data_IF_775723354175
#
_entry.id   IF_775723354175
#
_cell.length_a   1.000
_cell.length_b   1.000
_cell.length_c   1.000
_cell.angle_alpha   90.00
_cell.angle_beta   90.00
_cell.angle_gamma   90.00
#
_symmetry.space_group_name_H-M   'P 1'
#
loop_
_entity.id
_entity.type
_entity.pdbx_description
1 polymer ?
#
# COMPACT_ATOMS: atom_id res chain seq x y z
N UNK A 1 27.89 8.03 19.01
CA UNK A 1 27.51 7.14 18.35
C UNK A 1 25.86 7.40 17.62
N UNK A 2 26.05 8.03 16.19
CA UNK A 2 24.42 8.40 16.17
C UNK A 2 24.23 7.47 14.78
N UNK A 3 22.89 7.12 14.64
CA UNK A 3 23.01 6.00 13.90
C UNK A 3 22.06 6.66 12.90
N UNK A 4 22.71 6.31 11.82
CA UNK A 4 22.10 7.06 10.13
C UNK A 4 20.89 6.05 9.63
N UNK A 5 19.74 6.86 9.30
CA UNK A 5 18.40 6.91 9.35
C UNK A 5 17.88 6.19 8.28
N UNK A 6 16.73 5.24 8.47
CA UNK A 6 15.34 5.44 7.78
C UNK A 6 15.03 6.68 8.28
N UNK A 7 14.58 7.41 7.63
CA UNK A 7 13.49 8.59 7.93
C UNK A 7 12.69 8.21 9.35
N UNK A 8 11.98 7.17 8.51
CA UNK A 8 11.04 6.45 10.32
C UNK A 8 10.46 4.96 9.75
N UNK A 9 10.66 4.33 10.33
CA UNK A 9 9.35 3.58 10.59
C UNK A 9 8.72 3.45 12.20
N UNK A 10 6.84 4.25 11.84
CA UNK A 10 6.25 4.45 12.97
C UNK A 10 5.07 3.39 13.49
N UNK A 11 5.68 3.14 14.37
CA UNK A 11 4.32 2.50 15.14
C UNK A 11 3.86 3.21 15.86
N UNK A 12 2.51 2.86 16.22
CA UNK A 12 1.44 3.09 17.13
C UNK A 12 2.05 2.93 18.65
N UNK A 13 1.40 4.01 20.00
CA UNK A 13 2.32 2.89 21.25
C UNK A 13 1.59 1.83 21.56
N UNK A 14 0.28 2.05 20.85
CA UNK A 14 -0.31 0.20 21.06
C UNK A 14 0.76 -0.79 20.19
N UNK A 15 0.85 -0.21 19.11
CA UNK A 15 1.80 -1.56 18.28
C UNK A 15 3.22 -1.60 18.91
N UNK A 16 3.46 -0.94 19.22
CA UNK A 16 4.97 -0.79 20.29
C UNK A 16 5.03 -2.01 21.28
N UNK A 17 3.39 -1.74 22.01
CA UNK A 17 3.11 -2.46 23.59
C UNK A 17 2.31 -3.89 22.81
N UNK A 18 2.00 -3.95 21.49
CA UNK A 18 1.86 -5.27 21.20
C UNK A 18 3.06 -6.10 21.00
N UNK A 19 3.98 -5.49 19.85
CA UNK A 19 5.19 -6.14 19.58
C UNK A 19 6.22 -6.40 20.85
N UNK A 20 5.99 -5.79 21.66
CA UNK A 20 6.79 -6.64 23.21
C UNK A 20 6.12 -7.41 23.58
N UNK A 21 4.81 -7.42 23.64
CA UNK A 21 3.81 -8.39 23.88
C UNK A 21 4.04 -9.60 22.94
N UNK A 22 4.51 -9.48 21.80
CA UNK A 22 4.75 -10.85 20.77
C UNK A 22 3.78 -11.13 19.82
N UNK A 23 2.27 -9.74 20.25
CA UNK A 23 0.95 -9.53 19.84
C UNK A 23 1.21 -9.24 18.22
N UNK A 24 0.16 -9.92 16.87
CA UNK A 24 0.38 -9.04 16.15
C UNK A 24 0.08 -7.81 15.93
N UNK A 25 0.70 -6.34 15.24
CA UNK A 25 0.90 -5.08 15.21
C UNK A 25 -0.72 -4.94 14.28
N UNK A 26 -1.78 -3.75 14.57
CA UNK A 26 -2.14 -3.57 13.71
C UNK A 26 -1.92 -2.58 12.70
N UNK A 27 -1.07 -1.71 13.09
CA UNK A 27 -0.55 -1.38 12.02
C UNK A 27 0.74 -0.66 11.93
N UNK A 28 1.65 -0.63 10.77
CA UNK A 28 3.14 -0.11 10.57
C UNK A 28 2.94 0.97 9.18
N UNK A 29 3.33 2.16 9.54
CA UNK A 29 4.17 3.45 8.76
C UNK A 29 5.62 3.13 8.34
N UNK A 30 5.91 2.79 6.82
CA UNK A 30 6.91 2.65 5.76
C UNK A 30 7.02 4.04 5.34
N UNK A 31 8.25 4.76 5.65
CA UNK A 31 8.49 5.50 4.65
C UNK A 31 9.82 5.34 3.89
N UNK A 32 10.07 5.10 2.89
CA UNK A 32 11.57 5.06 1.87
C UNK A 32 11.76 5.96 1.13
N UNK A 33 12.36 7.48 1.78
CA UNK A 33 13.10 7.99 0.88
C UNK A 33 14.52 8.50 0.70
N UNK A 34 15.49 7.59 1.61
CA UNK A 34 17.28 7.59 1.63
C UNK A 34 17.43 6.16 2.31
N UNK A 35 17.83 4.87 1.56
CA UNK A 35 18.27 3.98 2.00
C UNK A 35 20.09 4.29 1.98
N UNK A 36 20.34 4.93 3.02
CA UNK A 36 21.68 4.72 3.26
C UNK A 36 22.19 4.08 4.15
N UNK A 37 21.56 3.08 4.89
CA UNK A 37 22.24 2.26 5.83
C UNK A 37 21.88 0.59 6.16
N UNK A 38 20.08 1.07 6.14
CA UNK A 38 19.74 0.05 6.38
C UNK A 38 19.20 -1.07 5.24
N UNK A 39 19.42 -2.45 5.49
CA UNK A 39 19.32 -3.49 4.18
C UNK A 39 17.71 -4.38 4.24
N UNK A 40 17.48 -4.17 3.43
CA UNK A 40 15.94 -4.87 2.78
C UNK A 40 16.00 -5.81 3.74
N UNK A 41 16.69 -6.54 4.02
CA UNK A 41 16.60 -7.73 4.95
C UNK A 41 16.44 -7.22 6.38
N UNK A 42 16.88 -5.94 7.17
CA UNK A 42 16.47 -5.65 8.20
C UNK A 42 15.00 -5.20 8.24
N UNK A 43 14.70 -4.96 7.14
CA UNK A 43 13.13 -3.86 7.18
C UNK A 43 11.96 -5.41 6.55
N UNK A 44 12.49 -6.29 6.68
CA UNK A 44 11.74 -7.77 5.90
C UNK A 44 11.43 -8.50 7.53
N UNK A 45 12.72 -7.95 8.07
CA UNK A 45 12.84 -9.05 9.45
C UNK A 45 11.61 -8.16 10.72
N UNK A 46 11.49 -6.61 10.78
CA UNK A 46 11.05 -6.00 11.16
C UNK A 46 9.17 -6.25 10.71
N UNK A 47 9.12 -6.38 9.81
CA UNK A 47 7.64 -7.01 8.91
C UNK A 47 7.42 -8.74 9.59
N UNK A 48 8.15 -9.00 9.64
CA UNK A 48 7.96 -10.43 10.04
C UNK A 48 7.73 -10.73 11.31
N UNK A 49 8.24 -10.07 12.10
CA UNK A 49 8.24 -9.79 13.27
C UNK A 49 6.92 -9.15 13.77
N UNK A 50 6.58 -8.00 13.55
CA UNK A 50 5.61 -7.34 13.79
C UNK A 50 3.81 -7.38 13.37
N UNK A 51 4.13 -8.43 12.03
CA UNK A 51 2.85 -9.20 11.46
C UNK A 51 1.64 -8.14 11.28
N UNK A 52 2.05 -7.18 10.72
CA UNK A 52 1.36 -6.36 10.65
C UNK A 52 0.01 -6.59 9.98
N UNK A 53 -1.02 -5.94 10.22
CA UNK A 53 -2.41 -6.33 9.79
C UNK A 53 -3.10 -5.12 8.74
N UNK A 54 -2.24 -3.83 9.12
CA UNK A 54 -2.33 -2.65 8.05
C UNK A 54 -1.10 -2.32 7.85
N UNK A 55 -0.67 -1.91 6.47
CA UNK A 55 0.46 -1.31 5.93
C UNK A 55 0.33 -0.31 5.45
N UNK A 56 0.76 0.99 5.92
CA UNK A 56 1.20 1.80 5.03
C UNK A 56 2.82 2.37 4.22
N UNK A 57 2.69 2.23 3.31
CA UNK A 57 4.54 2.71 2.62
C UNK A 57 4.27 3.92 1.87
N UNK A 58 5.02 4.56 2.75
CA UNK A 58 5.37 5.92 1.51
C UNK A 58 6.72 5.87 0.98
N UNK A 59 6.66 5.74 -0.22
CA UNK A 59 8.24 5.68 -1.30
C UNK A 59 8.27 7.23 -2.29
N UNK A 60 9.51 7.74 -2.13
CA UNK A 60 10.24 8.34 -2.87
C UNK A 60 10.95 7.79 -4.48
N UNK A 61 10.05 7.88 -5.32
CA UNK A 61 10.44 6.87 -6.91
C UNK A 61 11.34 7.85 -7.48
N UNK A 62 11.94 8.99 -7.03
CA UNK A 62 13.19 9.93 -7.49
C UNK A 62 14.65 8.74 -7.09
N UNK A 63 14.27 7.67 -6.35
CA UNK A 63 15.25 6.73 -6.22
C UNK A 63 15.08 5.40 -6.77
N UNK A 64 15.86 5.17 -8.29
CA UNK A 64 15.63 3.70 -8.42
C UNK A 64 15.94 2.87 -7.66
N UNK A 65 16.61 2.96 -6.78
CA UNK A 65 17.12 1.65 -6.03
C UNK A 65 15.63 1.17 -4.61
N UNK A 66 15.13 2.40 -4.70
CA UNK A 66 14.12 2.27 -3.52
C UNK A 66 12.72 0.97 -4.23
N UNK A 67 12.09 1.33 -5.76
CA UNK A 67 11.59 0.14 -6.47
C UNK A 67 12.11 -0.98 -6.28
N UNK A 68 13.21 -1.39 -6.33
CA UNK A 68 13.65 -2.32 -6.67
C UNK A 68 13.76 -3.31 -5.39
N UNK A 69 13.26 -3.04 -4.58
CA UNK A 69 13.51 -3.41 -3.02
C UNK A 69 12.01 -3.75 -2.38
N UNK A 70 11.03 -2.89 -2.77
CA UNK A 70 9.31 -2.73 -2.21
C UNK A 70 9.08 -4.66 -2.18
N UNK A 71 9.21 -4.99 -3.49
CA UNK A 71 8.80 -6.18 -3.95
C UNK A 71 9.08 -7.21 -2.90
N UNK A 72 10.55 -7.67 -2.20
CA UNK A 72 10.97 -8.57 -0.68
C UNK A 72 10.29 -7.89 0.04
N UNK A 73 10.01 -6.61 0.24
CA UNK A 73 9.91 -5.96 1.39
C UNK A 73 8.58 -6.73 1.71
N UNK A 74 7.20 -6.65 0.41
CA UNK A 74 6.07 -6.43 0.23
C UNK A 74 5.93 -8.54 1.01
N UNK A 75 6.89 -8.79 0.29
CA UNK A 75 6.60 -10.62 0.22
C UNK A 75 6.41 -11.09 1.97
N UNK A 76 7.56 -9.75 3.02
CA UNK A 76 7.16 -10.24 4.35
C UNK A 76 6.17 -9.80 5.17
N UNK A 77 5.57 -9.20 4.17
CA UNK A 77 4.34 -8.27 5.12
C UNK A 77 2.90 -9.46 4.98
N UNK A 78 3.08 -10.78 5.21
CA UNK A 78 2.36 -11.74 4.86
C UNK A 78 0.94 -11.81 5.83
N UNK A 79 0.58 -10.89 6.41
CA UNK A 79 -0.68 -10.63 7.81
C UNK A 79 -1.26 -9.42 7.00
N UNK A 80 -1.26 -8.31 6.12
CA UNK A 80 -1.17 -7.30 5.67
C UNK A 80 -2.87 -7.89 4.89
N UNK A 81 -3.91 -6.85 5.52
CA UNK A 81 -4.94 -6.79 4.88
C UNK A 81 -5.45 -5.57 4.15
N UNK A 82 -5.22 -4.85 4.46
CA UNK A 82 -5.25 -2.90 4.50
C UNK A 82 -3.80 -2.73 3.93
N UNK A 83 -3.34 -2.35 2.96
CA UNK A 83 -2.63 -1.28 2.26
C UNK A 83 -2.80 -0.07 1.19
N UNK A 84 -2.00 0.74 2.10
CA UNK A 84 -2.02 1.92 1.74
C UNK A 84 -0.12 2.34 0.91
N UNK A 85 -0.60 2.74 0.17
CA UNK A 85 0.85 3.16 -0.85
C UNK A 85 0.86 4.82 -1.49
N UNK A 86 1.70 5.82 -0.65
CA UNK A 86 1.95 7.27 -1.38
C UNK A 86 3.06 7.29 -2.34
N UNK A 87 2.76 7.69 -2.79
CA UNK A 87 4.12 7.53 -4.14
C UNK A 87 4.54 9.11 -4.18
N UNK A 88 5.89 9.51 -3.46
CA UNK A 88 6.10 10.66 -4.06
C UNK A 88 7.05 10.75 -5.42
N UNK A 89 6.36 11.26 -6.10
CA UNK A 89 6.89 11.31 -7.46
C UNK A 89 7.14 12.69 -8.41
N UNK A 90 8.26 13.43 -8.39
CA UNK A 90 8.34 14.47 -10.19
C UNK A 90 7.53 13.96 -11.04
N UNK A 91 7.26 12.94 -11.60
CA UNK A 91 7.42 12.11 -12.69
C UNK A 91 6.17 11.27 -12.92
N UNK A 92 5.53 11.04 -11.90
CA UNK A 92 4.21 9.81 -11.12
C UNK A 92 5.10 8.40 -11.86
N UNK A 93 4.54 7.14 -11.18
CA UNK A 93 4.63 6.50 -11.30
C UNK A 93 3.83 5.86 -12.38
N UNK A 94 4.30 4.32 -13.18
CA UNK A 94 2.89 3.88 -14.42
C UNK A 94 2.47 2.87 -13.13
N UNK A 95 1.30 2.43 -14.14
CA UNK A 95 0.22 1.91 -13.04
C UNK A 95 0.79 0.19 -13.63
N UNK A 96 1.60 -0.15 -14.62
CA UNK A 96 2.01 -1.62 -14.52
C UNK A 96 2.94 -1.61 -13.42
N UNK A 97 3.66 -0.58 -12.97
CA UNK A 97 4.56 -0.83 -11.76
C UNK A 97 4.07 -0.81 -10.70
N UNK A 98 3.27 -0.22 -10.01
CA UNK A 98 1.79 -0.53 -9.33
C UNK A 98 1.50 -1.46 -9.44
N UNK A 99 0.90 -2.17 -10.19
CA UNK A 99 0.50 -3.00 -10.46
C UNK A 99 1.32 -4.67 -9.92
N UNK A 100 2.39 -4.41 -10.96
CA UNK A 100 3.64 -5.78 -10.36
C UNK A 100 4.28 -5.27 -8.88
N UNK A 101 4.02 -4.60 -7.72
CA UNK A 101 4.29 -4.24 -6.71
C UNK A 101 3.13 -4.97 -5.96
N UNK A 102 2.12 -5.36 -6.44
CA UNK A 102 0.85 -5.58 -5.71
C UNK A 102 0.79 -6.88 -5.92
N UNK A 103 0.93 -7.72 -6.94
CA UNK A 103 1.14 -9.11 -7.37
C UNK A 103 1.20 -10.08 -5.82
N UNK A 104 2.73 -9.50 -5.13
CA UNK A 104 2.96 -10.95 -4.15
C UNK A 104 1.65 -10.72 -3.05
N UNK A 105 0.63 -9.75 -2.90
CA UNK A 105 0.11 -9.40 -1.61
C UNK A 105 -1.16 -10.31 -1.80
N UNK A 106 -1.72 -10.22 -0.50
CA UNK A 106 -2.50 -11.04 -0.11
C UNK A 106 -3.96 -10.01 0.52
N UNK A 107 -3.77 -8.90 0.14
CA UNK A 107 -4.73 -7.72 1.02
C UNK A 107 -6.28 -7.67 0.29
N UNK A 108 -7.38 -7.38 1.04
CA UNK A 108 -8.32 -7.20 0.85
C UNK A 108 -8.58 -6.00 0.55
N UNK A 109 -7.57 -4.58 0.84
CA UNK A 109 -8.42 -3.53 1.21
C UNK A 109 -6.92 -2.47 0.60
N UNK A 110 -7.41 -2.05 -0.72
CA UNK A 110 -6.34 -1.15 -1.38
C UNK A 110 -6.50 -0.02 -1.09
N UNK A 111 -4.99 1.51 -0.86
CA UNK A 111 -5.56 2.93 -0.86
C UNK A 111 -4.61 2.95 -1.94
N UNK A 112 -4.56 4.14 -3.14
CA UNK A 112 -3.24 4.78 -3.19
C UNK A 112 -3.71 6.44 -3.35
N UNK A 113 -2.59 6.90 -2.29
CA UNK A 113 -2.96 8.34 -2.25
C UNK A 113 -1.88 9.24 -2.82
N UNK A 114 -1.93 9.68 -3.45
CA UNK A 114 -1.25 10.94 -4.45
C UNK A 114 -0.30 10.48 -4.98
N UNK A 115 -0.82 10.41 -6.42
CA UNK A 115 -0.12 9.90 -7.95
C UNK A 115 0.15 11.30 -8.14
N UNK A 116 1.49 11.62 -8.13
CA UNK A 116 2.01 12.72 -8.26
C UNK A 116 2.52 12.46 -9.31
N UNK A 117 1.79 13.22 -10.27
CA UNK A 117 2.47 12.94 -11.67
C UNK A 117 1.45 13.12 -12.69
N UNK A 118 2.08 14.43 -13.95
CA UNK A 118 1.37 15.14 -15.09
C UNK A 118 0.74 13.96 -15.98
N UNK A 119 0.65 13.02 -16.12
CA UNK A 119 -0.01 12.64 -16.68
C UNK A 119 -1.34 12.38 -17.33
N UNK A 120 -2.14 13.32 -18.16
CA UNK A 120 -3.46 13.56 -18.12
C UNK A 120 -3.90 12.40 -18.68
N UNK A 121 -3.52 11.40 -19.16
CA UNK A 121 -4.66 9.67 -19.62
C UNK A 121 -4.91 8.99 -18.47
N UNK A 122 -4.48 9.09 -16.74
CA UNK A 122 -4.96 8.40 -15.81
C UNK A 122 -6.60 7.80 -15.84
N UNK A 123 -6.97 6.93 -15.88
CA UNK A 123 -8.54 6.04 -15.44
C UNK A 123 -8.59 5.76 -13.87
N UNK A 124 -8.70 6.59 -12.98
CA UNK A 124 -8.70 5.14 -11.71
C UNK A 124 -9.53 4.02 -11.61
N UNK A 125 -10.54 3.92 -12.70
CA UNK A 125 -11.31 2.31 -12.90
C UNK A 125 -10.54 1.59 -13.21
N UNK A 126 -9.96 1.98 -14.38
CA UNK A 126 -8.24 0.90 -15.07
C UNK A 126 -7.09 0.52 -14.25
N UNK A 127 -7.18 1.31 -13.44
CA UNK A 127 -6.06 1.07 -12.21
C UNK A 127 -7.03 0.20 -11.24
N UNK A 128 -8.01 -0.19 -10.67
CA UNK A 128 -9.09 -0.41 -9.75
C UNK A 128 -9.29 -2.07 -10.51
N UNK A 129 -9.53 -1.60 -11.33
CA UNK A 129 -9.29 -3.15 -12.32
C UNK A 129 -8.38 -3.95 -12.34
N UNK A 130 -6.76 -3.37 -12.90
CA UNK A 130 -5.84 -4.07 -13.10
C UNK A 130 -5.17 -4.48 -11.44
N UNK A 131 -5.56 -3.68 -10.92
CA UNK A 131 -5.16 -4.22 -9.13
C UNK A 131 -5.67 -5.34 -8.72
N UNK A 132 -7.28 -5.28 -8.89
CA UNK A 132 -8.09 -6.59 -8.29
C UNK A 132 -8.02 -7.87 -9.65
N UNK A 133 -7.49 -7.53 -10.52
CA UNK A 133 -6.91 -8.57 -11.29
C UNK A 133 -5.49 -9.66 -11.00
N UNK A 134 -4.91 -8.53 -10.63
CA UNK A 134 -3.78 -9.12 -10.09
C UNK A 134 -3.70 -9.39 -8.76
N UNK A 135 -4.63 -8.99 -8.06
CA UNK A 135 -4.65 -9.64 -6.33
C UNK A 135 -6.16 -9.88 -6.16
N UNK A 136 -6.31 -11.61 -6.32
CA UNK A 136 -6.87 -12.22 -6.33
C UNK A 136 -8.30 -11.91 -4.65
N UNK A 137 -7.81 -11.52 -3.88
CA UNK A 137 -8.39 -11.38 -2.46
C UNK A 137 -9.08 -9.77 -2.78
N UNK A 138 -8.64 -8.98 -3.41
CA UNK A 138 -8.66 -7.60 -3.68
C UNK A 138 -10.70 -6.94 -3.74
N UNK A 139 -11.33 -6.45 -2.13
CA UNK A 139 -12.04 -6.32 -2.52
C UNK A 139 -12.35 -4.79 -2.33
N UNK A 140 -11.81 -4.10 -2.31
CA UNK A 140 -11.67 -2.76 -2.39
C UNK A 140 -10.64 -1.72 -2.42
N UNK A 141 -10.77 -1.00 -3.58
CA UNK A 141 -9.53 0.17 -3.85
C UNK A 141 -9.70 1.54 -4.08
N UNK A 142 -9.29 2.20 -3.55
CA UNK A 142 -9.51 4.14 -3.12
C UNK A 142 -8.30 4.30 -4.14
N UNK A 143 -8.11 5.42 -4.58
CA UNK A 143 -7.10 5.99 -5.69
C UNK A 143 -7.39 7.52 -5.49
N UNK A 144 -6.65 8.27 -4.58
CA UNK A 144 -6.46 9.72 -4.63
C UNK A 144 -5.35 10.08 -5.19
N UNK A 145 -6.34 11.43 -6.38
CA UNK A 145 -5.02 12.26 -7.23
C UNK A 145 -5.60 13.65 -6.98
N UNK A 146 -4.23 14.56 -6.64
CA UNK A 146 -4.28 15.84 -5.94
C UNK A 146 -5.97 15.97 -5.11
N UNK A 147 -6.81 16.16 -5.71
CA UNK A 147 -7.68 16.74 -4.74
C UNK A 147 -9.11 15.86 -5.25
N UNK A 148 -8.89 14.83 -5.84
CA UNK A 148 -10.28 14.36 -6.28
C UNK A 148 -9.51 12.65 -5.69
N UNK A 149 -10.60 12.03 -5.00
CA UNK A 149 -10.60 10.69 -4.46
C UNK A 149 -12.03 9.53 -5.13
N UNK A 150 -11.16 8.86 -5.64
CA UNK A 150 -12.54 7.91 -6.39
C UNK A 150 -12.44 6.26 -5.79
N UNK A 151 -13.34 5.38 -5.18
CA UNK A 151 -13.25 4.64 -4.76
C UNK A 151 -13.91 3.69 -5.05
N UNK A 152 -13.55 2.37 -5.76
CA UNK A 152 -14.40 0.98 -5.66
C UNK A 152 -14.93 0.03 -5.34
N UNK A 153 -15.74 -0.61 -5.42
CA UNK A 153 -16.04 -2.22 -4.35
C UNK A 153 -15.93 -3.09 -6.17
N UNK A 154 -14.94 -4.02 -5.15
CA UNK A 154 -14.62 -5.15 -6.52
C UNK A 154 -15.22 -5.82 -6.19
N UNK A 155 -16.26 -6.46 -7.35
CA UNK A 155 -17.27 -7.60 -7.08
C UNK A 155 -16.62 -8.36 -8.32
N UNK A 156 -16.53 -9.95 -8.44
CA UNK A 156 -15.90 -10.96 -9.00
C UNK A 156 -17.36 -11.79 -9.56
N UNK A 157 -17.93 -12.05 -10.42
CA UNK A 157 -18.39 -13.18 -11.38
C UNK A 157 -18.27 -14.31 -10.73
N UNK A 158 -19.34 -15.49 -10.88
CA UNK A 158 -19.11 -16.81 -10.51
C UNK A 158 -18.26 -17.30 -11.76
N UNK A 159 -18.46 -16.14 -12.74
CA UNK A 159 -18.10 -16.90 -14.34
C UNK A 159 -16.32 -16.47 -14.27
N UNK A 160 -15.74 -17.13 -14.06
CA UNK A 160 -14.52 -17.22 -14.53
C UNK A 160 -13.94 -16.25 -15.01
N UNK A 161 -13.07 -15.18 -14.54
CA UNK A 161 -12.46 -13.73 -14.93
C UNK A 161 -13.10 -12.15 -15.02
N UNK A 162 -14.87 -12.16 -14.36
CA UNK A 162 -15.24 -11.29 -14.86
C UNK A 162 -15.12 -10.82 -13.34
N UNK A 163 -14.44 -9.39 -13.51
CA UNK A 163 -14.19 -8.38 -12.34
C UNK A 163 -14.77 -7.38 -12.80
N UNK A 164 -15.93 -7.12 -11.58
CA UNK A 164 -16.17 -5.41 -11.94
C UNK A 164 -16.01 -4.76 -10.63
N UNK A 165 -15.59 -3.21 -11.39
CA UNK A 165 -15.35 -2.22 -10.52
C UNK A 165 -16.68 -1.21 -10.19
N UNK A 166 -17.00 -1.41 -8.92
CA UNK A 166 -18.14 -0.60 -8.88
C UNK A 166 -17.90 0.85 -8.10
N UNK A 167 -18.32 1.91 -8.51
CA UNK A 167 -18.26 3.37 -8.12
C UNK A 167 -18.71 3.44 -7.01
N UNK A 168 -18.03 3.73 -5.52
CA UNK A 168 -19.13 4.42 -4.62
C UNK A 168 -19.16 5.61 -4.53
N UNK A 169 -19.92 6.03 -4.04
CA UNK A 169 -20.12 7.60 -3.49
C UNK A 169 -19.48 7.92 -2.49
N UNK A 170 -19.71 9.64 -2.68
CA UNK A 170 -18.46 9.82 -1.59
C UNK A 170 -18.43 9.87 -0.11
N UNK A 171 -19.55 9.80 0.55
CA UNK A 171 -20.20 9.50 1.87
C UNK A 171 -19.70 8.22 2.14
N UNK A 172 -20.41 6.82 1.66
CA UNK A 172 -19.97 5.44 1.60
C UNK A 172 -18.28 5.45 1.29
N UNK A 173 -17.78 5.72 0.59
CA UNK A 173 -15.95 5.65 0.36
C UNK A 173 -15.31 6.41 1.58
N UNK A 174 -15.51 7.56 2.07
CA UNK A 174 -15.03 7.93 3.27
C UNK A 174 -15.39 7.30 4.53
N UNK A 175 -16.77 6.76 4.47
CA UNK A 175 -17.10 6.00 5.93
C UNK A 175 -15.76 4.24 6.00
N UNK A 176 -15.96 3.92 5.51
CA UNK A 176 -15.15 2.69 4.71
C UNK A 176 -13.47 3.29 5.06
N UNK A 177 -13.05 4.06 4.01
CA UNK A 177 -11.57 4.41 4.49
C UNK A 177 -11.05 5.09 6.11
N UNK A 178 -12.23 5.75 6.55
CA UNK A 178 -12.25 6.00 8.21
C UNK A 178 -12.13 4.69 9.24
N UNK A 179 -12.88 3.84 8.65
CA UNK A 179 -13.28 2.68 9.55
C UNK A 179 -12.00 1.76 9.03
N UNK A 180 -11.32 1.82 8.01
CA UNK A 180 -10.33 0.49 7.53
C UNK A 180 -9.21 1.09 8.84
N UNK A 181 -8.67 2.83 8.96
CA UNK A 181 -7.78 3.16 9.20
C UNK A 181 -7.56 3.93 10.33
N UNK A 182 -8.22 3.88 11.08
CA UNK A 182 -9.11 4.58 12.40
C UNK A 182 -9.32 3.55 13.29
#
# INVERSE_FOLDING_TARGET
MRWPALSHISADLTGLYQTALKQPMRRVDVVLDVIERHTVAWLTTVLTDMQPTHLQLQMDTSIERVQAFVPELLQAATRVKCFRLMVRSQYGIATSKIVSLLRPLSITELEIVDLSGHSLAYRPESLALSAASAVQSLEFVSVSISDRTQSFLITRSRIHGDITAELLDDMSSRSRREKNWS
#
